data_IF_045862250063
#
_entry.id   IF_045862250063
#
_cell.length_a   1.000
_cell.length_b   1.000
_cell.length_c   1.000
_cell.angle_alpha   90.00
_cell.angle_beta   90.00
_cell.angle_gamma   90.00
#
_symmetry.space_group_name_H-M   'P 1'
#
loop_
_entity.id
_entity.type
_entity.pdbx_description
1 polymer ?
#
# COMPACT_ATOMS: atom_id res chain seq x y z
N UNK A 1 -15.72 -18.46 14.13
CA UNK A 1 -16.49 -17.00 13.17
C UNK A 1 -15.29 -16.34 12.61
N UNK A 2 -15.50 -16.53 11.10
CA UNK A 2 -14.39 -16.30 10.00
C UNK A 2 -13.66 -15.37 9.77
N UNK A 3 -12.55 -15.07 10.47
CA UNK A 3 -11.59 -14.29 9.91
C UNK A 3 -11.26 -14.13 8.45
N UNK A 4 -12.11 -13.06 7.88
CA UNK A 4 -11.34 -12.97 6.39
C UNK A 4 -11.28 -11.41 6.53
N UNK A 5 -10.42 -10.48 7.22
CA UNK A 5 -10.76 -9.00 7.15
C UNK A 5 -9.40 -8.53 6.93
N UNK A 6 -8.32 -9.14 6.72
CA UNK A 6 -6.86 -8.47 7.26
C UNK A 6 -6.19 -8.13 5.89
N UNK A 7 -6.57 -8.34 4.76
CA UNK A 7 -5.71 -8.26 3.55
C UNK A 7 -5.85 -6.97 2.67
N UNK A 8 -6.35 -5.65 3.19
CA UNK A 8 -6.65 -4.60 2.35
C UNK A 8 -5.81 -3.57 1.86
N UNK A 9 -5.15 -3.27 2.83
CA UNK A 9 -5.13 -2.10 3.34
C UNK A 9 -3.99 -1.09 2.07
N UNK A 10 -2.74 -2.08 1.34
CA UNK A 10 -1.93 -1.50 0.37
C UNK A 10 -2.38 -1.86 -1.11
N UNK A 11 -3.54 -3.11 -1.67
CA UNK A 11 -3.45 -3.38 -2.36
C UNK A 11 -4.15 -2.60 -3.36
N UNK A 12 -3.90 -1.07 -3.39
CA UNK A 12 -5.18 -0.41 -4.08
C UNK A 12 -4.07 0.83 -5.30
N UNK A 13 -3.05 0.51 -5.15
CA UNK A 13 -2.54 1.50 -6.13
C UNK A 13 -2.53 0.46 -7.41
N UNK A 14 -2.80 -1.13 -7.12
CA UNK A 14 -2.54 -1.84 -7.88
C UNK A 14 -3.58 -1.96 -9.20
N UNK A 15 -4.66 -1.69 -9.02
CA UNK A 15 -5.81 -2.05 -10.10
C UNK A 15 -6.07 -1.09 -11.08
N UNK A 16 -5.83 0.67 -10.46
CA UNK A 16 -6.42 1.94 -11.31
C UNK A 16 -5.80 1.78 -12.30
N UNK A 17 -4.68 1.17 -12.49
CA UNK A 17 -4.27 1.21 -14.31
C UNK A 17 -4.14 0.18 -14.68
N UNK A 18 -3.91 -1.12 -14.09
CA UNK A 18 -4.45 -2.29 -14.69
C UNK A 18 -6.05 -2.80 -14.91
N UNK A 19 -6.08 -1.69 -15.70
CA UNK A 19 -7.19 -1.92 -16.88
C UNK A 19 -7.06 -3.14 -17.88
N UNK A 20 -7.41 -4.47 -17.68
CA UNK A 20 -7.54 -5.96 -18.34
C UNK A 20 -8.05 -4.75 -19.89
N UNK A 21 -7.37 -4.37 -21.05
CA UNK A 21 -7.38 -4.20 -21.99
C UNK A 21 -6.89 -5.27 -22.64
N UNK A 22 -6.10 -6.32 -22.37
CA UNK A 22 -5.67 -7.51 -22.71
C UNK A 22 -6.74 -8.65 -23.12
N UNK A 23 -7.08 -9.42 -24.06
CA UNK A 23 -8.27 -10.12 -24.06
C UNK A 23 -9.31 -10.49 -23.46
N UNK A 24 -10.70 -9.92 -24.76
CA UNK A 24 -11.81 -10.10 -24.62
C UNK A 24 -12.61 -11.28 -24.35
N UNK A 25 -11.65 -11.72 -22.55
CA UNK A 25 -13.02 -12.91 -22.40
C UNK A 25 -11.81 -12.78 -20.96
N UNK A 26 -12.91 -12.88 -20.06
CA UNK A 26 -12.81 -12.91 -18.54
C UNK A 26 -12.49 -11.42 -17.66
N UNK A 27 -13.28 -10.21 -17.79
CA UNK A 27 -13.72 -9.54 -16.72
C UNK A 27 -15.58 -8.96 -17.27
N UNK A 28 -16.38 -9.49 -17.33
CA UNK A 28 -17.81 -9.33 -18.00
C UNK A 28 -18.09 -7.78 -18.14
N UNK A 29 -18.42 -7.20 -18.89
CA UNK A 29 -19.48 -6.05 -18.98
C UNK A 29 -19.11 -4.63 -18.68
N UNK A 30 -18.14 -4.28 -17.53
CA UNK A 30 -18.05 -2.85 -16.78
C UNK A 30 -17.35 -2.23 -17.63
N UNK A 31 -17.80 -0.97 -18.44
CA UNK A 31 -17.21 0.17 -19.37
C UNK A 31 -16.41 0.43 -18.76
N UNK A 32 -15.29 0.96 -19.21
CA UNK A 32 -13.97 2.01 -19.00
C UNK A 32 -14.80 3.16 -19.48
N UNK A 33 -14.57 4.64 -19.13
CA UNK A 33 -14.50 5.79 -19.39
C UNK A 33 -13.49 6.86 -18.89
N UNK A 34 -13.11 7.57 -19.97
CA UNK A 34 -11.70 8.50 -19.82
C UNK A 34 -12.59 10.04 -20.23
N UNK A 35 -12.45 11.07 -19.22
CA UNK A 35 -13.49 11.91 -19.21
C UNK A 35 -11.88 12.76 -19.22
N UNK A 36 -11.92 14.22 -19.85
CA UNK A 36 -10.35 15.05 -20.18
C UNK A 36 -10.98 16.47 -20.83
N UNK A 37 -10.17 17.26 -21.02
CA UNK A 37 -10.21 18.76 -21.43
C UNK A 37 -9.72 18.11 -23.15
N UNK A 38 -8.51 17.69 -23.12
CA UNK A 38 -8.10 16.97 -24.72
C UNK A 38 -7.98 15.97 -24.42
N UNK A 39 -7.87 15.08 -25.67
CA UNK A 39 -7.24 13.79 -25.65
C UNK A 39 -6.80 13.41 -26.95
N UNK A 40 -5.42 13.13 -26.86
CA UNK A 40 -4.67 12.65 -28.39
C UNK A 40 -4.60 11.27 -28.19
N UNK A 41 -4.83 10.92 -29.59
CA UNK A 41 -3.92 9.24 -29.77
C UNK A 41 -3.56 9.12 -31.10
N UNK A 42 -2.00 8.61 -30.78
CA UNK A 42 -1.31 7.86 -31.70
C UNK A 42 -1.26 6.49 -32.26
N UNK A 43 -2.85 5.84 -33.20
CA UNK A 43 -3.29 4.91 -33.50
C UNK A 43 -1.60 4.10 -34.03
N UNK A 44 -0.54 4.71 -34.25
CA UNK A 44 0.75 3.91 -34.56
C UNK A 44 1.24 3.60 -33.94
N UNK A 45 1.45 4.14 -32.74
CA UNK A 45 2.19 4.14 -31.54
C UNK A 45 1.19 3.13 -30.22
N UNK A 46 0.47 3.48 -29.96
CA UNK A 46 -0.69 3.08 -29.31
C UNK A 46 -0.49 4.04 -28.49
N UNK A 47 -0.06 5.14 -28.24
CA UNK A 47 0.06 6.50 -27.26
C UNK A 47 -1.67 6.92 -26.89
N UNK A 48 -1.85 7.30 -25.83
CA UNK A 48 -3.16 8.30 -25.50
C UNK A 48 -2.12 9.26 -24.25
N UNK A 49 -2.75 10.42 -24.39
CA UNK A 49 -2.85 11.05 -23.75
C UNK A 49 -3.90 12.13 -23.54
N UNK A 50 -4.05 12.39 -22.38
CA UNK A 50 -5.59 12.94 -22.04
C UNK A 50 -4.91 14.38 -20.63
N UNK A 51 -5.20 15.70 -20.94
CA UNK A 51 -4.69 16.85 -20.34
C UNK A 51 -6.05 17.18 -20.13
N UNK A 52 -6.05 17.97 -18.26
CA UNK A 52 -6.81 18.94 -18.56
C UNK A 52 -8.38 18.11 -17.56
N UNK A 53 -8.52 18.36 -16.07
CA UNK A 53 -9.17 17.41 -15.25
C UNK A 53 -9.58 15.89 -15.84
N UNK A 54 -8.50 15.23 -16.11
CA UNK A 54 -9.15 13.89 -16.16
C UNK A 54 -9.37 12.94 -15.23
N UNK A 55 -10.19 12.26 -15.33
CA UNK A 55 -11.35 11.18 -14.79
C UNK A 55 -11.70 10.02 -15.75
N UNK A 56 -10.53 9.14 -15.18
CA UNK A 56 -10.56 7.61 -15.67
C UNK A 56 -11.88 6.94 -14.70
N UNK A 57 -12.76 6.48 -15.16
CA UNK A 57 -13.58 5.42 -14.14
C UNK A 57 -13.95 3.82 -14.78
N UNK A 58 -13.31 3.20 -14.23
CA UNK A 58 -14.19 1.50 -14.20
C UNK A 58 -14.92 0.76 -13.23
N UNK A 59 -16.60 0.79 -13.18
CA UNK A 59 -17.20 0.47 -11.73
C UNK A 59 -16.98 0.91 -10.94
N UNK A 60 -16.59 0.34 -9.86
CA UNK A 60 -15.92 1.41 -8.71
C UNK A 60 -14.74 2.18 -8.39
N UNK A 61 -14.13 2.18 -9.42
CA UNK A 61 -12.81 2.70 -9.29
C UNK A 61 -12.74 3.56 -10.47
N UNK A 62 -11.89 4.75 -9.73
CA UNK A 62 -11.52 6.17 -9.96
C UNK A 62 -10.39 6.59 -10.15
N UNK A 63 -10.02 7.57 -10.60
CA UNK A 63 -8.72 7.88 -11.02
C UNK A 63 -8.87 9.52 -11.26
N UNK A 64 -8.43 10.66 -10.94
CA UNK A 64 -8.09 11.51 -11.17
C UNK A 64 -6.65 12.54 -10.73
N UNK A 65 -6.58 13.32 -11.93
CA UNK A 65 -5.25 14.02 -12.31
C UNK A 65 -5.67 14.97 -13.34
N UNK A 66 -4.47 15.98 -13.73
CA UNK A 66 -4.18 17.25 -14.33
C UNK A 66 -3.64 16.48 -15.43
N UNK A 67 -3.10 15.31 -15.67
CA UNK A 67 -2.68 14.94 -17.13
C UNK A 67 -2.46 13.76 -16.47
N UNK A 68 -2.81 12.42 -17.92
CA UNK A 68 -2.28 10.75 -17.94
C UNK A 68 -2.35 10.52 -19.28
N UNK A 69 -0.97 9.40 -19.28
CA UNK A 69 -1.26 8.18 -20.14
C UNK A 69 -1.11 7.03 -20.08
N UNK A 70 -1.47 6.64 -21.46
CA UNK A 70 -1.70 5.42 -21.65
C UNK A 70 -0.75 4.82 -22.85
N UNK A 71 -0.01 3.42 -22.95
CA UNK A 71 0.10 2.82 -24.04
C UNK A 71 -0.48 1.63 -24.18
N UNK A 72 -1.39 1.26 -25.31
CA UNK A 72 -2.13 0.35 -25.57
C UNK A 72 -1.80 -0.70 -25.42
N UNK A 73 -0.21 -0.70 -26.12
CA UNK A 73 0.57 -1.84 -26.69
C UNK A 73 1.42 -2.50 -25.60
N UNK A 74 1.61 -1.68 -24.90
CA UNK A 74 2.84 -1.95 -23.14
C UNK A 74 1.20 -1.96 -21.98
N UNK A 75 0.27 -1.63 -22.34
CA UNK A 75 -0.24 -1.14 -21.13
C UNK A 75 0.27 -0.30 -19.73
N UNK A 76 0.96 0.36 -20.07
CA UNK A 76 1.86 1.58 -19.56
C UNK A 76 1.06 2.47 -19.41
N UNK A 77 1.00 3.42 -18.26
CA UNK A 77 0.26 4.02 -18.33
C UNK A 77 1.09 5.09 -16.87
N UNK A 78 0.39 6.61 -16.75
CA UNK A 78 0.60 7.59 -15.87
C UNK A 78 -0.53 8.28 -15.43
N UNK A 79 -0.30 8.79 -14.15
CA UNK A 79 -1.32 9.96 -14.30
C UNK A 79 -0.97 11.26 -13.01
N UNK A 80 -0.56 12.39 -13.97
CA UNK A 80 0.22 13.22 -13.03
C UNK A 80 -0.55 14.43 -12.10
N UNK A 81 -0.13 14.59 -11.44
CA UNK A 81 -1.33 16.06 -10.79
C UNK A 81 -2.14 16.08 -9.70
N UNK A 82 -2.00 16.17 -8.79
CA UNK A 82 -2.85 16.33 -7.19
C UNK A 82 -3.85 14.38 -7.43
N UNK A 83 -2.85 13.80 -8.07
CA UNK A 83 -3.70 12.47 -8.40
C UNK A 83 -4.75 11.59 -6.73
N UNK A 84 -5.67 11.68 -7.44
CA UNK A 84 -6.64 10.96 -6.45
C UNK A 84 -6.85 9.57 -7.43
N UNK A 85 -6.78 8.25 -6.21
CA UNK A 85 -7.15 6.88 -7.05
C UNK A 85 -7.92 5.94 -6.30
N UNK A 86 -9.01 5.61 -6.23
CA UNK A 86 -9.90 5.20 -5.39
C UNK A 86 -10.34 3.54 -6.15
N UNK A 87 -9.95 2.35 -5.41
CA UNK A 87 -10.08 1.28 -5.80
C UNK A 87 -10.60 0.47 -4.17
N UNK A 88 -11.55 -0.68 -4.74
CA UNK A 88 -12.04 -1.52 -3.70
C UNK A 88 -11.76 -0.92 -2.29
N UNK A 89 -12.45 0.06 -2.22
CA UNK A 89 -12.71 0.97 -0.88
C UNK A 89 -11.20 1.55 -0.04
N UNK A 90 -10.42 1.63 -0.92
CA UNK A 90 -8.87 2.49 -0.67
C UNK A 90 -9.29 3.55 -1.65
N UNK A 91 -8.83 4.58 -0.86
CA UNK A 91 -8.63 5.63 -1.52
C UNK A 91 -6.56 6.22 -1.10
N UNK A 92 -6.42 6.31 -2.52
CA UNK A 92 -4.28 6.90 -2.71
C UNK A 92 -4.88 8.58 -3.23
N UNK A 93 -3.96 9.34 -2.65
CA UNK A 93 -3.28 10.16 -3.16
C UNK A 93 -1.79 10.77 -3.19
N UNK A 94 -1.30 10.90 -4.41
CA UNK A 94 -0.32 11.36 -4.20
C UNK A 94 0.25 12.51 -5.91
N UNK A 95 1.71 12.75 -5.80
CA UNK A 95 1.86 14.10 -6.80
C UNK A 95 1.88 13.05 -8.17
N UNK A 96 2.53 11.77 -8.46
CA UNK A 96 2.39 11.00 -9.60
C UNK A 96 1.94 9.32 -9.27
N UNK A 97 1.39 8.91 -9.98
CA UNK A 97 1.25 7.41 -9.98
C UNK A 97 1.49 6.96 -11.54
N UNK A 98 2.27 5.72 -11.49
CA UNK A 98 2.55 5.02 -12.99
C UNK A 98 2.31 3.54 -12.67
N UNK A 99 2.19 2.90 -13.52
CA UNK A 99 2.21 1.28 -14.01
C UNK A 99 2.47 0.82 -15.28
N UNK A 100 3.92 -0.36 -14.92
CA UNK A 100 4.21 -0.48 -16.01
C UNK A 100 3.28 -1.85 -16.46
N UNK A 101 1.91 -2.19 -17.15
CA UNK A 101 1.10 -2.83 -17.36
C UNK A 101 0.45 -3.50 -16.27
N UNK A 102 0.47 -4.80 -15.66
CA UNK A 102 0.32 -5.48 -14.36
C UNK A 102 1.57 -5.97 -13.85
N UNK A 103 2.44 -5.79 -13.87
CA UNK A 103 3.86 -5.93 -13.42
C UNK A 103 4.23 -5.19 -11.73
N UNK A 104 4.45 -3.61 -12.43
CA UNK A 104 4.43 -2.78 -10.99
C UNK A 104 3.98 -1.83 -11.28
N UNK A 105 2.97 -1.10 -10.06
CA UNK A 105 2.98 0.15 -10.03
C UNK A 105 3.62 1.12 -8.86
N UNK A 106 4.06 2.45 -9.13
CA UNK A 106 4.49 3.35 -8.41
C UNK A 106 3.46 4.32 -8.29
N UNK A 107 3.65 5.06 -6.64
CA UNK A 107 2.92 5.97 -5.98
C UNK A 107 4.43 7.07 -6.00
N UNK A 108 3.98 8.54 -6.07
CA UNK A 108 5.39 9.37 -5.91
C UNK A 108 4.55 10.51 -5.49
N UNK A 109 5.34 10.97 -4.55
CA UNK A 109 5.26 12.47 -3.92
C UNK A 109 4.02 12.60 -2.80
N UNK A 110 4.08 12.88 -1.91
CA UNK A 110 3.40 13.10 -0.99
C UNK A 110 1.84 12.21 -0.65
N UNK A 111 3.01 10.40 -0.89
CA UNK A 111 1.89 9.46 -1.10
C UNK A 111 1.31 9.37 0.33
N UNK A 112 -0.11 9.29 0.54
CA UNK A 112 -1.13 9.06 1.38
C UNK A 112 -2.37 8.08 0.98
N UNK A 113 -2.27 6.87 1.43
CA UNK A 113 -3.16 5.81 1.39
C UNK A 113 -3.91 5.67 2.77
N UNK A 114 -5.34 5.38 2.41
CA UNK A 114 -6.51 4.73 3.24
C UNK A 114 -7.31 3.48 2.90
N UNK A 115 -7.77 2.65 3.76
CA UNK A 115 -9.20 1.86 3.69
C UNK A 115 -9.21 1.77 5.36
N UNK A 116 -10.67 2.18 5.50
CA UNK A 116 -11.34 1.27 6.76
C UNK A 116 -10.42 2.43 7.93
N UNK A 117 -9.82 2.26 9.23
CA UNK A 117 -9.17 2.55 10.25
C UNK A 117 -8.23 2.81 9.62
N UNK A 118 -7.18 2.56 8.40
CA UNK A 118 -5.75 1.72 8.32
C UNK A 118 -5.67 2.89 7.55
N UNK A 119 -4.08 3.63 7.79
CA UNK A 119 -3.54 4.21 6.32
C UNK A 119 -2.25 3.92 6.22
N UNK A 120 -1.92 4.23 5.28
CA UNK A 120 -0.27 4.30 5.09
C UNK A 120 0.31 5.73 4.39
N UNK A 121 1.40 6.24 4.66
CA UNK A 121 2.25 7.05 3.60
C UNK A 121 3.68 7.15 3.74
N UNK A 122 4.26 7.32 2.65
CA UNK A 122 5.46 7.50 2.59
C UNK A 122 6.04 8.82 1.23
N UNK A 123 7.27 9.07 1.10
CA UNK A 123 7.26 9.23 -0.57
C UNK A 123 7.13 9.27 -1.59
N UNK A 124 7.27 7.79 -1.65
CA UNK A 124 7.22 6.56 -2.73
C UNK A 124 6.46 5.08 -2.07
N UNK A 125 5.84 4.73 -2.89
CA UNK A 125 5.46 3.67 -2.53
C UNK A 125 5.40 2.57 -3.80
N UNK A 126 5.98 1.77 -3.65
CA UNK A 126 5.95 0.84 -5.05
C UNK A 126 5.37 -0.71 -4.90
N UNK A 127 4.71 -1.15 -5.41
CA UNK A 127 3.89 -2.41 -5.47
C UNK A 127 3.88 -3.42 -6.87
N UNK A 128 3.74 -4.39 -6.25
CA UNK A 128 3.92 -6.28 -7.12
C UNK A 128 3.14 -6.27 -7.17
N UNK A 129 1.97 -6.48 -7.81
CA UNK A 129 0.90 -7.42 -7.08
C UNK A 129 1.21 -8.68 -8.04
N UNK A 130 2.21 -9.48 -8.82
CA UNK A 130 2.13 -10.66 -9.14
C UNK A 130 3.20 -11.18 -7.68
N UNK A 131 3.84 -10.46 -7.73
CA UNK A 131 4.98 -10.98 -6.51
C UNK A 131 4.49 -10.92 -5.20
N UNK A 132 3.33 -11.59 -4.92
CA UNK A 132 2.73 -11.78 -3.27
C UNK A 132 1.99 -10.64 -3.02
N UNK A 133 2.06 -10.05 -3.34
CA UNK A 133 1.12 -8.56 -3.68
C UNK A 133 2.16 -8.05 -2.24
N UNK A 134 3.50 -7.83 -3.04
CA UNK A 134 4.81 -6.95 -2.38
C UNK A 134 4.38 -5.69 -2.39
N UNK A 135 5.26 -4.64 -1.52
CA UNK A 135 5.09 -3.45 -0.98
C UNK A 135 5.92 -3.25 -0.91
N UNK A 136 6.92 -2.15 -1.21
CA UNK A 136 8.03 -1.16 -0.59
C UNK A 136 8.14 -0.02 -0.63
N UNK A 137 8.27 0.78 0.69
CA UNK A 137 7.97 2.37 1.25
C UNK A 137 9.54 2.21 1.72
N UNK A 138 10.87 2.59 0.42
CA UNK A 138 12.05 3.30 0.59
C UNK A 138 12.72 3.98 1.06
N UNK A 139 11.56 5.26 1.31
CA UNK A 139 12.11 6.43 1.80
C UNK A 139 11.37 7.00 2.76
N UNK A 140 11.52 6.64 4.30
CA UNK A 140 10.42 6.78 5.10
C UNK A 140 8.86 6.17 4.90
N UNK A 141 8.50 5.46 5.90
CA UNK A 141 7.21 5.06 6.26
C UNK A 141 6.33 5.38 7.42
N UNK A 142 5.28 5.79 7.08
CA UNK A 142 4.16 5.32 8.34
C UNK A 142 3.35 4.57 8.18
N UNK A 143 2.99 3.40 9.19
CA UNK A 143 1.21 2.84 9.21
C UNK A 143 0.66 3.05 10.08
N UNK A 144 -0.60 3.18 9.99
CA UNK A 144 -1.42 2.89 11.10
C UNK A 144 -3.15 2.06 11.25
N UNK A 145 -3.00 1.87 11.74
CA UNK A 145 -4.55 1.12 12.55
C UNK A 145 -5.30 1.53 13.58
N UNK A 146 -6.49 2.43 12.97
CA UNK A 146 -6.87 3.15 14.72
C UNK A 146 -5.69 4.27 15.13
N UNK A 147 -5.35 3.96 16.90
CA UNK A 147 -4.21 4.61 17.02
C UNK A 147 -3.05 4.42 17.52
N UNK A 148 -2.75 2.80 16.45
CA UNK A 148 -1.53 2.24 16.47
C UNK A 148 -0.99 3.11 15.06
N UNK A 149 0.51 3.15 15.72
CA UNK A 149 1.83 3.21 14.58
C UNK A 149 2.70 2.91 14.62
N UNK A 150 3.07 2.72 13.72
CA UNK A 150 4.62 2.02 13.05
C UNK A 150 4.93 2.55 11.99
N UNK A 151 6.47 2.98 12.29
CA UNK A 151 7.26 3.71 11.52
C UNK A 151 8.44 3.20 10.96
N UNK A 152 9.37 3.18 10.08
CA UNK A 152 10.80 2.95 9.80
C UNK A 152 10.95 3.55 8.57
N UNK A 153 12.83 3.31 8.51
CA UNK A 153 13.55 4.13 7.48
C UNK A 153 13.06 3.97 6.15
N UNK A 154 12.61 2.40 5.78
CA UNK A 154 12.43 1.38 4.99
C UNK A 154 11.19 0.37 5.57
N UNK A 155 10.21 0.36 4.67
CA UNK A 155 9.13 -0.88 5.01
C UNK A 155 8.63 -1.89 3.60
N UNK A 156 8.84 -3.13 4.12
CA UNK A 156 8.45 -4.12 2.96
C UNK A 156 7.04 -4.46 3.77
N UNK A 157 6.34 -5.10 2.84
CA UNK A 157 4.94 -5.69 3.07
C UNK A 157 4.68 -7.18 1.95
N UNK A 158 4.19 -8.24 2.57
CA UNK A 158 3.87 -9.21 1.63
C UNK A 158 2.57 -9.63 1.91
N UNK A 159 1.32 -8.86 0.94
CA UNK A 159 0.03 -8.77 1.55
C UNK A 159 -0.90 -10.12 1.48
N UNK A 160 -0.07 -10.82 0.50
CA UNK A 160 -0.75 -12.08 1.18
C UNK A 160 -0.58 -13.02 2.24
N UNK A 161 0.86 -12.70 2.50
CA UNK A 161 0.99 -13.44 4.02
C UNK A 161 0.91 -12.58 5.04
N UNK A 162 0.57 -11.16 5.28
CA UNK A 162 0.39 -10.59 6.23
C UNK A 162 1.71 -10.72 6.70
N UNK A 163 2.75 -10.23 6.06
CA UNK A 163 4.36 -10.13 6.73
C UNK A 163 4.53 -8.84 6.31
N UNK A 164 5.19 -8.25 6.89
CA UNK A 164 5.63 -6.70 6.91
C UNK A 164 7.61 -7.12 7.53
N UNK A 165 8.23 -6.10 7.37
CA UNK A 165 9.16 -5.57 7.45
C UNK A 165 9.80 -4.27 7.52
N UNK A 166 10.09 -4.02 8.49
CA UNK A 166 11.07 -2.27 8.79
C UNK A 166 11.96 -2.03 9.19
N UNK A 167 13.10 -2.08 8.03
CA UNK A 167 14.18 -1.79 8.13
C UNK A 167 14.64 -0.38 8.83
N UNK A 168 15.76 -0.41 10.06
CA UNK A 168 15.86 1.38 9.96
C UNK A 168 14.86 1.89 10.94
N UNK A 169 15.76 2.04 11.99
CA UNK A 169 14.55 3.06 13.32
C UNK A 169 13.32 2.61 13.36
N UNK A 170 13.09 1.14 13.43
CA UNK A 170 11.81 0.18 13.50
C UNK A 170 11.06 0.85 14.54
N UNK A 171 9.93 1.25 14.49
CA UNK A 171 9.22 1.65 15.78
C UNK A 171 7.82 1.43 15.87
N UNK A 172 7.27 0.87 16.91
CA UNK A 172 5.59 0.69 16.94
C UNK A 172 5.00 1.94 17.98
N UNK A 173 3.96 2.31 18.37
CA UNK A 173 3.81 2.59 19.26
C UNK A 173 1.96 2.27 19.29
N UNK A 174 1.84 1.50 20.31
CA UNK A 174 0.42 0.42 20.20
C UNK A 174 -0.40 1.35 21.21
N UNK A 175 -0.69 2.40 21.42
CA UNK A 175 -1.90 2.94 22.54
C UNK A 175 -3.21 1.75 23.00
N UNK A 176 -3.57 1.16 22.24
CA UNK A 176 -4.69 0.09 22.67
C UNK A 176 -3.88 -1.18 22.94
N UNK A 177 -2.74 -1.57 23.33
CA UNK A 177 -1.84 -2.53 24.06
C UNK A 177 -1.43 -2.08 25.03
N UNK A 178 -1.43 -0.65 25.33
CA UNK A 178 -0.22 0.29 26.25
C UNK A 178 1.06 -0.37 26.15
N UNK A 179 1.60 -0.11 24.87
CA UNK A 179 2.93 -0.84 24.43
C UNK A 179 3.74 -0.09 23.69
N UNK A 180 4.88 0.00 23.67
CA UNK A 180 5.95 1.09 22.69
C UNK A 180 7.00 -0.24 22.36
N UNK A 181 7.01 -0.26 21.33
CA UNK A 181 8.63 -0.71 21.22
C UNK A 181 9.20 -0.30 20.07
N UNK A 182 11.04 -0.75 20.16
CA UNK A 182 11.47 -0.34 18.68
C UNK A 182 12.81 -1.32 18.81
N UNK A 183 13.86 -0.96 17.61
CA UNK A 183 14.74 -1.71 17.50
C UNK A 183 15.48 -1.41 15.57
N UNK A 184 16.71 -1.49 15.50
CA UNK A 184 17.09 -1.59 14.10
C UNK A 184 16.40 -1.98 13.06
N UNK A 185 15.78 -2.95 13.21
CA UNK A 185 14.35 -4.04 12.19
C UNK A 185 13.55 -4.91 13.10
N UNK A 186 12.36 -4.25 12.29
CA UNK A 186 11.12 -5.17 12.98
C UNK A 186 10.40 -6.08 12.05
N UNK A 187 10.15 -7.70 12.17
CA UNK A 187 9.64 -8.60 11.19
C UNK A 187 8.41 -8.61 12.00
N UNK A 188 7.47 -8.21 11.29
CA UNK A 188 5.69 -9.00 11.53
C UNK A 188 4.98 -9.86 11.13
N UNK A 189 4.78 -10.60 11.82
CA UNK A 189 4.20 -11.74 10.74
C UNK A 189 2.43 -11.80 11.27
N UNK A 190 1.47 -11.49 10.29
CA UNK A 190 0.26 -11.59 10.99
C UNK A 190 -0.82 -12.65 11.01
N UNK A 191 -0.29 -13.59 10.26
CA UNK A 191 -1.02 -14.72 10.10
C UNK A 191 -1.01 -15.83 11.89
N UNK A 192 -1.52 -16.46 12.17
CA UNK A 192 -1.42 -17.16 13.73
C UNK A 192 -1.35 -16.21 14.17
N UNK A 193 -2.22 -15.34 15.16
CA UNK A 193 -2.05 -14.27 16.35
C UNK A 193 -1.52 -13.70 16.51
N UNK A 194 -0.24 -13.10 15.63
CA UNK A 194 0.48 -12.31 15.37
C UNK A 194 1.67 -12.31 16.15
N UNK A 195 2.72 -12.12 15.42
CA UNK A 195 4.11 -12.01 16.11
C UNK A 195 5.28 -11.30 15.73
N UNK A 196 5.97 -10.36 16.30
CA UNK A 196 6.92 -9.23 16.25
C UNK A 196 8.18 -9.88 16.29
N UNK A 197 9.05 -9.83 15.15
CA UNK A 197 10.46 -10.15 15.75
C UNK A 197 11.21 -9.10 15.84
N UNK A 198 12.08 -8.05 16.93
CA UNK A 198 12.50 -6.57 17.05
C UNK A 198 14.17 -7.59 16.93
N UNK A 199 15.02 -6.78 15.80
CA UNK A 199 16.41 -7.24 16.09
C UNK A 199 17.02 -5.79 16.09
N UNK A 200 18.20 -5.68 16.57
CA UNK A 200 19.39 -4.67 16.62
C UNK A 200 18.70 -3.70 18.04
N UNK A 201 19.72 -3.21 18.63
CA UNK A 201 19.14 -2.60 19.83
C UNK A 201 17.76 -2.39 20.26
N UNK A 202 17.16 -3.92 19.80
CA UNK A 202 15.91 -4.29 21.02
C UNK A 202 15.37 -3.73 21.90
N UNK A 203 13.82 -2.98 22.17
CA UNK A 203 13.78 -2.65 23.44
C UNK A 203 12.01 -2.20 23.27
N UNK A 204 11.29 -2.91 24.13
CA UNK A 204 10.04 -2.94 24.47
C UNK A 204 9.60 -1.57 25.91
N UNK A 205 8.34 -1.11 25.92
CA UNK A 205 7.95 -0.70 27.45
C UNK A 205 5.94 -1.51 27.05
N UNK A 206 5.81 -1.51 28.14
CA UNK A 206 4.65 -2.39 28.48
C UNK A 206 3.98 -2.14 30.32
N UNK A 207 3.40 -1.25 30.05
CA UNK A 207 2.59 -0.78 31.52
C UNK A 207 3.92 -0.46 32.28
N UNK A 208 4.61 0.37 32.39
CA UNK A 208 5.55 0.86 33.03
C UNK A 208 7.03 0.09 32.79
N UNK A 209 7.16 -1.06 32.46
CA UNK A 209 8.39 -2.31 32.36
C UNK A 209 8.87 -1.84 30.87
N UNK A 210 10.30 -1.89 31.46
CA UNK A 210 10.98 -1.64 30.18
C UNK A 210 11.75 -3.15 30.07
N UNK A 211 11.89 -3.70 28.47
CA UNK A 211 12.26 -4.82 28.57
C UNK A 211 13.43 -4.54 26.74
N UNK A 212 14.64 -4.92 27.31
CA UNK A 212 15.85 -4.86 26.15
C UNK A 212 16.64 -6.11 25.60
N UNK A 213 17.34 -6.02 24.37
CA UNK A 213 18.21 -7.17 24.25
C UNK A 213 18.38 -7.03 22.79
N UNK A 214 19.46 -7.84 22.45
CA UNK A 214 19.42 -7.54 20.64
C UNK A 214 18.50 -8.55 20.13
N UNK A 215 17.77 -9.56 20.75
CA UNK A 215 16.64 -9.75 19.52
C UNK A 215 15.35 -9.83 20.80
N UNK A 216 14.30 -9.23 20.48
CA UNK A 216 12.92 -9.81 20.85
C UNK A 216 11.85 -10.73 20.54
N UNK A 217 11.22 -11.16 21.18
CA UNK A 217 10.08 -11.44 20.20
C UNK A 217 8.75 -11.38 21.00
N UNK A 218 7.54 -10.59 20.23
CA UNK A 218 6.53 -10.34 21.09
C UNK A 218 5.62 -11.31 20.38
N UNK A 219 4.67 -12.22 21.24
CA UNK A 219 3.60 -12.63 20.56
C UNK A 219 2.31 -11.30 21.09
N UNK A 220 1.47 -11.60 20.25
CA UNK A 220 0.00 -11.11 20.05
C UNK A 220 -1.14 -12.36 20.40
N UNK A 221 -1.95 -11.99 21.31
CA UNK A 221 -2.62 -12.67 22.17
C UNK A 221 -4.17 -12.40 21.26
N UNK A 222 -4.56 -13.71 20.77
CA UNK A 222 -6.11 -14.04 20.17
C UNK A 222 -7.07 -12.60 20.80
N UNK A 223 -6.96 -11.69 21.83
CA UNK A 223 -7.51 -10.57 22.36
C UNK A 223 -6.95 -9.31 22.50
N UNK A 224 -5.66 -9.59 21.46
CA UNK A 224 -4.65 -8.45 21.51
C UNK A 224 -3.95 -7.95 22.43
N UNK A 225 -3.97 -8.94 23.28
CA UNK A 225 -2.85 -8.50 24.64
C UNK A 225 -1.41 -9.18 24.68
N UNK A 226 -0.56 -8.57 24.89
CA UNK A 226 0.94 -9.01 24.21
C UNK A 226 1.00 -10.27 25.58
N UNK A 227 1.37 -11.33 25.16
CA UNK A 227 1.98 -12.32 26.27
C UNK A 227 3.42 -12.51 25.57
N UNK A 228 3.94 -11.85 26.61
CA UNK A 228 5.82 -12.82 26.33
C UNK A 228 6.13 -14.02 26.97
N UNK A 229 6.37 -15.56 26.01
CA UNK A 229 7.21 -16.57 26.62
C UNK A 229 8.51 -16.08 26.91
#
# INVERSE_FOLDING_TARGET
MKNKKMKGMLAAVAAILSLHMGTLYAAEGVPASLDADTLEYDMRTGEATATGYVLLTRGDSHVTGNRATYNSKTQAATVEGNVIAVYQGTRLTCDYLMSDGQEHMMAQGNVRGSRDDKTFSGEQVDYFPQQNDYIVIDRGGQLTSGDDTFTADRIYGWLKDEHYIGEGNAHVVSPSRAMEAGGDQMDYYGKEQGKAVITGNAWAVQENNTMRSNRMTIYLADDGSAKVK
#
